data_IF_136709210896
#
_entry.id   IF_136709210896
#
_cell.length_a   1.000
_cell.length_b   1.000
_cell.length_c   1.000
_cell.angle_alpha   90.00
_cell.angle_beta   90.00
_cell.angle_gamma   90.00
#
_symmetry.space_group_name_H-M   'P 1'
#
loop_
_entity.id
_entity.type
_entity.pdbx_description
1 polymer ?
#
# COMPACT_ATOMS: atom_id res chain seq x y z
N UNK A 1 -1.52 11.72 -19.18
CA UNK A 1 -0.73 11.55 -18.00
C UNK A 1 -1.32 9.96 -17.78
N UNK A 2 -0.37 8.99 -17.29
CA UNK A 2 -0.95 7.67 -16.64
C UNK A 2 -1.76 7.57 -15.66
N UNK A 3 -2.65 7.29 -15.64
CA UNK A 3 -3.80 6.69 -14.23
C UNK A 3 -3.13 5.28 -13.97
N UNK A 4 -1.89 5.68 -12.65
CA UNK A 4 -1.10 4.58 -11.77
C UNK A 4 -2.15 3.92 -10.80
N UNK A 5 -3.45 4.45 -10.73
CA UNK A 5 -3.90 4.06 -9.12
C UNK A 5 -5.75 3.56 -10.31
N UNK A 6 -5.74 2.58 -10.72
CA UNK A 6 -6.94 2.08 -10.90
C UNK A 6 -8.23 1.37 -9.95
N UNK A 7 -9.30 2.59 -9.79
CA UNK A 7 -10.16 2.00 -8.85
C UNK A 7 -11.62 1.92 -9.12
N UNK A 8 -11.84 0.63 -9.03
CA UNK A 8 -13.65 0.13 -9.86
C UNK A 8 -14.67 0.79 -8.37
N UNK A 9 -14.25 0.06 -7.42
CA UNK A 9 -15.24 0.72 -6.34
C UNK A 9 -15.07 2.10 -6.10
N UNK A 10 -16.75 2.60 -5.79
CA UNK A 10 -16.58 4.23 -5.47
C UNK A 10 -16.23 4.67 -4.26
N UNK A 11 -15.23 5.89 -4.45
CA UNK A 11 -14.40 6.41 -3.89
C UNK A 11 -15.27 7.37 -2.82
N UNK A 12 -16.16 7.58 -2.55
CA UNK A 12 -17.04 9.07 -1.86
C UNK A 12 -17.19 8.47 -0.53
N UNK A 13 -17.15 7.20 -0.16
CA UNK A 13 -17.06 6.91 1.28
C UNK A 13 -17.18 5.17 1.32
N UNK A 14 -16.41 5.01 2.48
CA UNK A 14 -16.06 5.82 3.68
C UNK A 14 -14.89 5.98 4.36
N UNK A 15 -14.61 6.92 5.27
CA UNK A 15 -13.62 7.28 5.07
C UNK A 15 -12.42 6.57 5.06
N UNK A 16 -12.13 5.48 5.48
CA UNK A 16 -11.22 4.26 5.13
C UNK A 16 -11.18 3.98 4.12
N UNK A 17 -11.85 3.64 3.23
CA UNK A 17 -11.63 3.76 2.05
C UNK A 17 -10.75 5.05 1.11
N UNK A 18 -11.46 6.11 1.76
CA UNK A 18 -10.79 7.61 1.42
C UNK A 18 -9.78 7.75 1.36
N UNK A 19 -9.05 7.22 2.26
CA UNK A 19 -7.74 7.41 3.16
C UNK A 19 -7.14 6.21 2.09
N UNK A 20 -7.31 4.90 2.10
CA UNK A 20 -6.61 3.94 1.04
C UNK A 20 -6.41 4.32 0.06
N UNK A 21 -6.90 4.83 -0.47
CA UNK A 21 -7.13 5.41 -1.73
C UNK A 21 -5.72 6.89 -2.35
N UNK A 22 -6.37 7.58 -1.03
CA UNK A 22 -4.92 8.65 -0.77
C UNK A 22 -3.83 8.17 -0.40
N UNK A 23 -3.57 7.23 -0.01
CA UNK A 23 -2.17 6.41 0.22
C UNK A 23 -1.80 5.89 -0.74
N UNK A 24 -2.43 5.32 -1.66
CA UNK A 24 -2.20 4.69 -3.21
C UNK A 24 -1.68 5.88 -4.17
N UNK A 25 -1.99 6.85 -3.97
CA UNK A 25 -2.37 8.19 -4.88
C UNK A 25 -0.87 8.50 -4.74
N UNK A 26 -0.29 9.05 -3.35
CA UNK A 26 0.75 9.23 -3.03
C UNK A 26 1.61 8.67 -3.45
N UNK A 27 2.05 7.09 -3.15
CA UNK A 27 2.89 6.40 -3.30
C UNK A 27 3.04 6.34 -4.70
N UNK A 28 1.83 6.12 -5.71
CA UNK A 28 2.59 6.64 -7.04
C UNK A 28 3.13 8.08 -7.32
N UNK A 29 3.15 8.51 -6.50
CA UNK A 29 3.35 10.36 -7.12
C UNK A 29 4.85 10.27 -6.26
N UNK A 30 5.08 9.59 -5.81
CA UNK A 30 6.46 9.14 -4.68
C UNK A 30 6.32 10.22 -3.74
N UNK A 31 5.37 10.54 -3.17
CA UNK A 31 4.87 12.09 -2.41
C UNK A 31 5.36 11.89 -1.01
N UNK A 32 6.29 11.41 -0.59
CA UNK A 32 6.76 10.99 0.41
C UNK A 32 6.22 11.35 1.85
N UNK A 33 6.51 12.90 2.20
CA UNK A 33 5.88 13.90 2.90
C UNK A 33 4.03 13.42 3.16
N UNK A 34 3.69 14.03 2.22
CA UNK A 34 2.12 13.82 1.98
C UNK A 34 1.50 12.04 2.13
N UNK A 35 2.38 11.17 2.03
CA UNK A 35 2.03 9.88 2.70
C UNK A 35 2.04 9.50 3.63
N UNK A 36 3.37 10.38 4.59
CA UNK A 36 3.09 10.49 6.00
C UNK A 36 2.17 10.97 6.61
N UNK A 37 2.02 11.86 5.99
CA UNK A 37 0.94 12.75 6.67
C UNK A 37 -0.75 12.33 6.69
N UNK A 38 -0.91 11.28 6.32
CA UNK A 38 -2.15 10.40 6.30
C UNK A 38 -2.19 9.72 7.30
N UNK A 39 -1.01 9.44 7.92
CA UNK A 39 -0.79 8.40 9.44
C UNK A 39 -1.01 9.00 10.21
N UNK A 40 -1.46 8.57 12.02
CA UNK A 40 -1.67 8.64 12.63
C UNK A 40 -0.15 8.75 13.45
N UNK A 41 -0.05 9.33 14.15
CA UNK A 41 1.33 9.69 15.03
C UNK A 41 2.19 7.97 15.74
N UNK A 42 1.03 7.53 15.75
CA UNK A 42 1.17 5.87 16.19
C UNK A 42 1.33 4.96 15.62
N UNK A 43 0.50 5.24 14.17
CA UNK A 43 0.49 4.23 13.08
C UNK A 43 1.26 3.31 12.63
N UNK A 44 0.91 2.10 11.92
CA UNK A 44 1.69 0.60 11.73
C UNK A 44 1.32 0.44 10.41
N UNK A 45 2.25 0.30 9.65
CA UNK A 45 2.72 -0.72 8.06
C UNK A 45 2.68 -2.00 8.51
N UNK A 46 2.14 -2.81 8.01
CA UNK A 46 2.59 -4.59 7.78
C UNK A 46 2.31 -5.03 6.49
N UNK A 47 3.47 -4.90 5.76
CA UNK A 47 3.52 -4.77 4.15
C UNK A 47 4.80 -5.60 4.06
N UNK A 48 4.73 -6.89 3.56
CA UNK A 48 3.45 -7.87 3.95
C UNK A 48 3.47 -7.87 5.73
N UNK A 49 1.81 -8.43 5.90
CA UNK A 49 1.61 -8.92 7.50
C UNK A 49 2.94 -10.02 7.99
N UNK A 50 3.74 -10.54 8.93
CA UNK A 50 3.94 -11.49 9.41
C UNK A 50 5.53 -11.15 8.92
N UNK A 51 6.29 -12.30 9.43
CA UNK A 51 7.73 -11.92 8.91
C UNK A 51 8.33 -12.00 7.65
N UNK A 52 9.27 -11.16 7.18
CA UNK A 52 9.40 -11.07 5.76
C UNK A 52 11.30 -10.37 5.01
N UNK A 53 11.29 -10.17 4.06
CA UNK A 53 12.74 -9.94 4.04
C UNK A 53 12.99 -8.36 4.32
N UNK A 54 11.37 -7.65 5.12
CA UNK A 54 11.00 -6.63 4.72
C UNK A 54 10.96 -6.22 6.41
N UNK A 55 10.53 -6.99 7.45
CA UNK A 55 10.74 -6.68 8.25
C UNK A 55 10.48 -8.84 9.40
N UNK A 56 12.32 -8.89 9.53
CA UNK A 56 12.64 -10.02 9.81
C UNK A 56 11.80 -10.73 10.80
N UNK A 57 11.02 -9.83 11.53
CA UNK A 57 10.46 -9.92 13.16
C UNK A 57 8.96 -9.87 13.12
N UNK A 58 8.49 -9.77 12.07
CA UNK A 58 7.15 -9.59 11.51
C UNK A 58 6.01 -8.49 12.47
N UNK A 59 7.35 -7.65 13.63
CA UNK A 59 6.23 -6.55 13.79
C UNK A 59 5.35 -5.02 13.31
N UNK A 60 6.28 -5.09 12.18
CA UNK A 60 5.37 -4.14 11.61
C UNK A 60 6.57 -2.67 11.88
N UNK A 61 6.40 -1.67 11.00
CA UNK A 61 6.67 -0.65 11.11
C UNK A 61 5.72 0.02 11.84
N UNK A 62 6.49 1.19 12.59
CA UNK A 62 5.24 2.08 13.85
C UNK A 62 5.74 3.36 13.96
N UNK A 63 4.88 4.34 13.72
CA UNK A 63 5.43 5.58 14.05
C UNK A 63 6.23 6.21 12.94
N UNK A 64 6.05 7.90 12.86
CA UNK A 64 6.43 8.42 12.14
C UNK A 64 7.70 8.23 11.85
N UNK A 65 9.03 8.07 12.27
CA UNK A 65 10.37 7.69 11.87
C UNK A 65 10.59 6.21 11.24
N UNK A 66 9.48 5.36 11.78
CA UNK A 66 9.30 3.83 11.85
C UNK A 66 8.82 3.75 9.75
N UNK A 67 8.00 4.94 9.77
CA UNK A 67 7.21 4.54 8.44
C UNK A 67 8.14 5.65 7.76
N UNK A 68 8.41 6.07 8.05
CA UNK A 68 9.85 6.62 7.14
C UNK A 68 10.84 5.86 6.51
N UNK A 69 11.30 5.05 7.46
CA UNK A 69 12.34 4.33 7.41
C UNK A 69 11.71 2.99 6.17
N UNK A 70 10.32 2.34 6.49
CA UNK A 70 9.86 1.57 5.58
C UNK A 70 10.26 2.37 4.04
N UNK A 71 9.41 3.28 4.10
CA UNK A 71 9.43 4.07 2.58
C UNK A 71 10.74 4.35 1.70
N UNK A 72 12.18 4.92 2.77
CA UNK A 72 13.02 4.36 2.53
C UNK A 72 13.84 3.14 1.89
N UNK A 73 13.24 1.99 2.37
CA UNK A 73 13.59 0.90 2.53
C UNK A 73 13.23 -0.23 1.81
N UNK A 74 11.98 0.70 1.00
CA UNK A 74 11.00 0.20 0.00
C UNK A 74 10.77 0.61 -1.19
N UNK A 75 9.65 2.11 -0.75
CA UNK A 75 9.24 2.37 -1.91
C UNK A 75 9.70 2.92 -3.06
N UNK A 76 10.83 3.77 -2.09
CA UNK A 76 11.80 4.50 -2.65
C UNK A 76 12.65 4.08 -3.96
N UNK A 77 12.43 2.58 -3.93
CA UNK A 77 13.68 1.65 -4.62
C UNK A 77 12.63 1.19 -6.05
N UNK A 78 11.18 1.66 -6.19
CA UNK A 78 10.39 1.70 -7.21
C UNK A 78 10.31 2.02 -8.25
N UNK A 79 10.78 2.27 -9.18
CA UNK A 79 10.51 3.63 -10.11
C UNK A 79 8.82 3.94 -10.83
N UNK A 80 8.33 2.94 -10.42
CA UNK A 80 6.67 2.53 -11.05
C UNK A 80 5.97 2.20 -10.23
N UNK A 81 4.86 2.54 -9.88
CA UNK A 81 3.45 1.47 -8.82
C UNK A 81 2.67 1.96 -9.83
N UNK A 82 2.20 0.60 -10.49
CA UNK A 82 0.55 0.94 -10.63
C UNK A 82 -0.59 -0.11 -9.59
N UNK A 83 -1.68 0.56 -9.27
CA UNK A 83 -2.59 -0.12 -8.55
C UNK A 83 -3.70 -0.20 -8.89
N UNK A 84 -4.39 -1.65 -9.00
CA UNK A 84 -5.49 -1.93 -9.78
C UNK A 84 -6.33 -2.77 -9.10
N UNK A 85 -7.47 -1.93 -7.79
CA UNK A 85 -8.28 -2.31 -7.05
C UNK A 85 -9.53 -2.46 -7.52
N UNK A 86 -10.20 -4.05 -7.19
CA UNK A 86 -11.22 -4.71 -7.70
C UNK A 86 -12.26 -4.81 -6.96
N UNK A 87 -12.21 -4.87 -5.60
CA UNK A 87 -12.92 -4.60 -4.75
C UNK A 87 -12.71 -3.90 -3.28
N UNK A 88 -13.76 -3.16 -2.98
CA UNK A 88 -13.61 -2.97 -1.08
C UNK A 88 -14.31 -2.72 -0.89
N UNK A 89 -13.96 -3.75 0.12
CA UNK A 89 -15.25 -3.94 1.53
C UNK A 89 -14.86 -3.75 2.24
N UNK A 90 -15.92 -2.43 3.46
CA UNK A 90 -15.75 -1.70 4.37
C UNK A 90 -16.89 -2.44 5.41
N UNK A 91 -16.34 -2.23 6.62
CA UNK A 91 -16.72 -2.68 8.11
C UNK A 91 -17.40 -1.63 8.43
N UNK A 92 -18.76 -1.82 9.04
CA UNK A 92 -19.21 -1.19 9.33
C UNK A 92 -18.97 0.02 10.26
N UNK A 93 -19.45 0.91 10.29
CA UNK A 93 -18.99 2.63 10.78
C UNK A 93 -18.20 2.74 9.92
N UNK A 94 -17.61 2.33 9.32
CA UNK A 94 -16.66 2.79 7.81
C UNK A 94 -15.48 2.63 8.22
N UNK A 95 -14.62 2.80 9.30
CA UNK A 95 -13.55 2.85 9.64
C UNK A 95 -12.27 1.90 9.36
N UNK A 96 -12.54 1.00 8.78
CA UNK A 96 -11.46 -0.38 8.36
C UNK A 96 -12.50 -0.41 7.05
N UNK A 97 -11.75 -0.89 5.84
CA UNK A 97 -11.68 -1.36 4.72
C UNK A 97 -10.74 -2.25 4.54
N UNK A 98 -11.33 -2.88 3.54
CA UNK A 98 -10.33 -4.31 3.06
C UNK A 98 -10.36 -4.74 1.11
N UNK A 99 -9.51 -3.66 0.68
CA UNK A 99 -9.27 -3.87 -0.49
C UNK A 99 -8.54 -4.75 -1.46
N UNK A 100 -8.97 -5.31 -2.55
CA UNK A 100 -8.68 -6.33 -3.14
C UNK A 100 -8.24 -6.21 -4.49
N UNK A 101 -6.72 -6.30 -5.01
CA UNK A 101 -6.15 -5.85 -6.00
C UNK A 101 -4.91 -6.42 -6.42
N UNK A 102 -4.48 -5.69 -7.08
CA UNK A 102 -3.10 -6.11 -7.90
C UNK A 102 -2.31 -4.83 -8.09
N UNK A 103 -1.09 -4.79 -6.95
CA UNK A 103 0.16 -3.84 -6.77
C UNK A 103 0.73 -4.02 -8.04
N UNK A 104 1.17 -3.02 -8.99
CA UNK A 104 2.26 -3.92 -10.07
C UNK A 104 3.69 -2.95 -9.61
N UNK A 105 4.77 -3.19 -9.46
CA UNK A 105 5.74 -2.42 -9.69
C UNK A 105 6.62 -2.87 -10.68
N UNK A 106 7.12 -1.19 -11.07
CA UNK A 106 8.62 -1.74 -12.01
C UNK A 106 9.80 -1.22 -11.24
N UNK A 107 10.88 -2.14 -11.46
CA UNK A 107 12.06 -2.31 -10.88
C UNK A 107 13.38 -2.11 -11.79
N UNK A 108 14.52 -1.76 -11.29
CA UNK A 108 15.83 -1.25 -11.48
C UNK A 108 16.02 -2.48 -12.85
N UNK A 109 16.50 -1.91 -14.08
CA UNK A 109 16.57 -3.40 -15.09
C UNK A 109 15.53 -3.78 -15.72
N UNK A 110 14.18 -2.77 -15.66
CA UNK A 110 13.00 -3.17 -16.56
C UNK A 110 12.45 -4.35 -16.00
N UNK A 111 12.63 -4.84 -15.04
CA UNK A 111 11.30 -5.64 -13.78
C UNK A 111 10.21 -5.42 -13.74
N UNK A 112 9.17 -6.24 -14.22
CA UNK A 112 7.80 -6.35 -13.40
C UNK A 112 7.60 -7.24 -12.87
N UNK A 113 6.74 -6.70 -11.26
CA UNK A 113 6.53 -7.57 -10.61
C UNK A 113 4.88 -7.06 -10.42
N UNK A 114 3.88 -8.39 -10.48
CA UNK A 114 2.64 -8.11 -10.05
C UNK A 114 2.61 -8.86 -8.83
N UNK A 115 1.79 -8.26 -7.55
CA UNK A 115 1.83 -8.55 -6.08
C UNK A 115 0.19 -8.52 -6.01
N UNK A 116 -0.60 -9.72 -6.28
CA UNK A 116 -1.92 -9.86 -5.94
C UNK A 116 -2.20 -9.98 -3.88
N UNK A 117 -3.00 -9.34 -3.72
CA UNK A 117 -3.62 -9.02 -1.92
C UNK A 117 -4.46 -8.57 -1.51
N UNK A 118 -4.55 -8.51 -0.81
CA UNK A 118 -5.72 -7.90 0.08
C UNK A 118 -5.41 -6.62 1.06
N UNK A 119 -5.26 -5.48 1.18
CA UNK A 119 -4.81 -4.33 1.60
C UNK A 119 -6.22 -3.72 2.64
N UNK A 120 -5.96 -3.90 3.79
CA UNK A 120 -6.65 -3.22 4.60
C UNK A 120 -5.94 -1.75 5.36
N UNK A 121 -7.10 -1.01 5.75
CA UNK A 121 -6.97 0.18 5.92
C UNK A 121 -7.79 0.52 6.90
N UNK A 122 -7.17 0.81 8.37
CA UNK A 122 -8.09 1.46 9.29
C UNK A 122 -7.94 2.95 9.74
N UNK A 123 -8.85 3.88 10.05
CA UNK A 123 -8.43 4.55 10.36
C UNK A 123 -9.13 4.89 11.51
N UNK A 124 -8.54 6.18 12.47
CA UNK A 124 -9.53 6.91 13.66
C UNK A 124 -10.12 7.76 13.64
N UNK A 125 -11.11 8.25 14.60
CA UNK A 125 -12.29 8.87 13.88
C UNK A 125 -11.67 10.38 13.37
N UNK A 126 -10.89 10.70 13.65
CA UNK A 126 -9.77 11.82 12.53
C UNK A 126 -9.47 11.76 11.20
N UNK A 127 -10.04 10.73 10.60
CA UNK A 127 -9.46 9.99 9.35
C UNK A 127 -8.09 9.83 9.31
N UNK A 128 -7.22 9.68 10.03
CA UNK A 128 -5.98 9.86 10.29
C UNK A 128 -5.57 7.99 9.97
N UNK A 129 -5.03 7.09 9.26
CA UNK A 129 -4.60 6.40 9.34
C UNK A 129 -4.14 5.60 10.46
N UNK A 130 -4.37 4.73 10.72
CA UNK A 130 -3.62 4.04 12.33
C UNK A 130 -2.95 2.98 12.40
N UNK A 131 -3.78 2.08 11.17
CA UNK A 131 -2.99 0.74 10.24
C UNK A 131 -3.32 0.38 8.83
N UNK A 132 -2.01 0.07 8.49
CA UNK A 132 -2.55 -0.55 7.16
C UNK A 132 -1.79 -1.88 7.00
N UNK A 133 -2.13 -3.12 6.80
CA UNK A 133 -2.15 -4.44 6.90
C UNK A 133 -2.53 -4.96 5.68
N UNK A 134 -1.29 -5.44 4.99
CA UNK A 134 -0.91 -5.81 3.38
C UNK A 134 -0.77 -7.74 3.60
N UNK A 135 -1.97 -8.00 2.79
CA UNK A 135 -1.60 -9.85 2.56
C UNK A 135 -1.28 -10.17 1.56
N UNK A 136 0.09 -10.59 1.46
CA UNK A 136 0.25 -11.05 -0.01
C UNK A 136 1.47 -11.89 0.25
N UNK A 137 1.85 -12.94 -0.78
CA UNK A 137 3.06 -13.63 -0.32
C UNK A 137 4.14 -13.56 -1.51
N UNK A 138 4.85 -13.15 -1.25
CA UNK A 138 6.23 -13.20 -1.26
C UNK A 138 6.73 -13.79 -2.38
N UNK A 139 6.50 -15.51 -2.14
CA UNK A 139 7.00 -16.18 -3.31
C UNK A 139 6.30 -16.45 -4.42
N UNK A 140 5.05 -16.11 -4.37
CA UNK A 140 3.50 -15.78 -5.25
C UNK A 140 4.61 -14.45 -6.46
N UNK A 141 4.00 -13.47 -5.57
CA UNK A 141 4.78 -12.17 -6.53
C UNK A 141 6.02 -12.53 -7.22
N UNK A 142 6.65 -12.77 -6.65
CA UNK A 142 8.10 -12.84 -7.26
C UNK A 142 8.43 -14.14 -8.43
N UNK A 143 7.32 -14.76 -8.10
CA UNK A 143 6.91 -15.93 -9.34
C UNK A 143 6.33 -15.02 -10.50
N UNK A 144 5.98 -13.89 -10.50
CA UNK A 144 5.52 -13.12 -11.35
C UNK A 144 6.27 -12.28 -12.40
N UNK A 145 7.95 -11.85 -11.60
CA UNK A 145 8.99 -10.76 -11.98
C UNK A 145 9.48 -11.45 -13.16
N UNK A 146 9.59 -10.03 -14.23
CA UNK A 146 9.73 -11.05 -15.79
C UNK A 146 10.46 -9.44 -16.14
N UNK A 147 11.39 -9.56 -17.01
CA UNK A 147 11.74 -8.18 -17.83
C UNK A 147 11.01 -7.75 -18.87
N UNK A 148 10.70 -6.68 -18.83
CA UNK A 148 10.02 -5.76 -20.25
C UNK A 148 11.10 -5.46 -21.00
N UNK A 149 10.83 -6.38 -21.99
CA UNK A 149 11.08 -5.65 -23.20
C UNK A 149 11.00 -4.69 -23.87
N UNK A 150 11.77 -3.64 -23.98
CA UNK A 150 11.46 -2.46 -24.76
C UNK A 150 10.89 -2.42 -26.75
#
# INVERSE_FOLDING_TARGET
MAIDVCWEPALDQPAARVAAWRSMNAVTRGAKDEWLALFAADGVVEDPVGPSMFDAEGKGHRGRDGLAAFWDATIAHVQRFEFAIRESHAAGGGLEVANVGTITTYLPGNYRVDTDGVFIYRVGEDGLIVSMRAFWETERAMATAHRIDA
#
